data_IF_553853162779
#
_entry.id   IF_553853162779
#
_cell.length_a   1.000
_cell.length_b   1.000
_cell.length_c   1.000
_cell.angle_alpha   90.00
_cell.angle_beta   90.00
_cell.angle_gamma   90.00
#
_symmetry.space_group_name_H-M   'P 1'
#
loop_
_entity.id
_entity.type
_entity.pdbx_description
1 polymer ?
#
# COMPACT_ATOMS: atom_id res chain seq x y z
N UNK A 1 9.78 7.89 -2.73
CA UNK A 1 8.88 7.34 -3.40
C UNK A 1 8.94 7.65 -4.83
N UNK A 2 10.41 7.54 -5.41
CA UNK A 2 10.93 7.90 -7.03
C UNK A 2 9.81 6.78 -7.36
N UNK A 3 10.09 5.75 -7.45
CA UNK A 3 9.28 4.51 -8.65
C UNK A 3 8.43 4.66 -8.73
N UNK A 4 7.42 5.70 -7.91
CA UNK A 4 5.69 5.81 -8.02
C UNK A 4 5.47 7.51 -8.06
N UNK A 5 6.53 8.24 -8.08
CA UNK A 5 5.95 9.55 -8.00
C UNK A 5 5.69 10.74 -9.00
N UNK A 6 4.90 9.82 -10.16
CA UNK A 6 4.48 10.27 -11.43
C UNK A 6 3.42 9.62 -11.71
N UNK A 7 3.04 8.20 -10.93
CA UNK A 7 1.79 7.36 -11.76
C UNK A 7 1.33 6.84 -10.81
N UNK A 8 0.13 7.05 -11.62
CA UNK A 8 -1.38 6.70 -10.74
C UNK A 8 -1.58 5.23 -11.06
N UNK A 9 -2.44 4.50 -10.63
CA UNK A 9 -3.40 3.20 -10.87
C UNK A 9 -4.37 3.40 -10.87
N UNK A 10 -5.25 3.10 -11.86
CA UNK A 10 -6.68 3.75 -11.97
C UNK A 10 -7.64 1.84 -11.81
N UNK A 11 -8.20 1.84 -11.13
CA UNK A 11 -9.13 0.78 -10.76
C UNK A 11 -11.20 1.13 -10.98
N UNK A 12 -11.48 0.16 -11.16
CA UNK A 12 -12.84 0.43 -11.36
C UNK A 12 -13.28 1.20 -10.15
N UNK A 13 -13.22 1.40 -9.08
CA UNK A 13 -13.78 1.60 -7.37
C UNK A 13 -12.93 2.75 -6.78
N UNK A 14 -11.16 1.92 -7.01
CA UNK A 14 -10.55 2.99 -6.45
C UNK A 14 -9.15 3.69 -7.41
N UNK A 15 -8.92 4.02 -6.86
CA UNK A 15 -7.43 4.89 -7.77
C UNK A 15 -6.25 4.91 -6.34
N UNK A 16 -5.19 4.35 -7.00
CA UNK A 16 -3.81 4.67 -6.03
C UNK A 16 -3.58 6.28 -6.82
N UNK A 17 -3.18 6.80 -5.99
CA UNK A 17 -2.10 7.71 -6.50
C UNK A 17 -0.92 8.32 -5.34
N UNK A 18 -0.07 8.62 -6.02
CA UNK A 18 1.68 8.74 -5.43
C UNK A 18 1.11 10.01 -3.52
N UNK A 19 1.76 9.42 -2.68
CA UNK A 19 1.78 9.91 -1.53
C UNK A 19 2.76 11.46 -1.57
N UNK A 20 1.79 12.51 -1.20
CA UNK A 20 1.96 14.12 -1.56
C UNK A 20 1.70 14.64 -0.38
N UNK A 21 2.49 15.94 -0.70
CA UNK A 21 1.96 17.18 0.88
C UNK A 21 0.56 17.80 0.76
N UNK A 22 -0.23 17.79 -0.21
CA UNK A 22 -1.65 17.75 -0.17
C UNK A 22 -2.51 16.60 0.63
N UNK A 23 -1.49 15.40 0.77
CA UNK A 23 -2.50 14.30 1.88
C UNK A 23 -2.08 14.67 3.12
N UNK A 24 -0.62 15.28 3.66
CA UNK A 24 -0.32 14.75 4.96
C UNK A 24 -0.90 15.63 5.92
N UNK A 25 -2.24 16.74 5.82
CA UNK A 25 -2.91 17.06 7.14
C UNK A 25 -3.99 16.08 7.04
N UNK A 26 -4.75 15.29 6.29
CA UNK A 26 -5.58 14.52 6.44
C UNK A 26 -5.36 12.80 6.66
N UNK A 27 -3.76 12.59 6.34
CA UNK A 27 -3.32 11.73 6.78
C UNK A 27 -3.22 11.53 8.50
N UNK A 28 -2.56 13.22 8.96
CA UNK A 28 -2.36 13.29 10.17
C UNK A 28 -3.43 13.53 11.27
N UNK A 29 -4.50 13.62 10.26
CA UNK A 29 -5.78 13.40 11.27
C UNK A 29 -6.07 11.80 11.18
N UNK A 30 -5.96 11.13 10.80
CA UNK A 30 -6.08 9.68 10.65
C UNK A 30 -5.25 9.34 11.79
N UNK A 31 -3.97 9.83 11.76
CA UNK A 31 -2.67 9.28 12.91
C UNK A 31 -2.94 10.00 13.88
N UNK A 32 -3.68 10.51 14.31
CA UNK A 32 -4.65 10.87 15.91
C UNK A 32 -4.95 9.74 16.31
N UNK A 33 -5.52 8.63 15.58
CA UNK A 33 -6.67 7.78 16.34
C UNK A 33 -5.39 6.75 16.70
N UNK A 34 -5.71 6.27 18.15
CA UNK A 34 -5.33 4.97 19.13
C UNK A 34 -5.50 4.02 18.49
N UNK A 35 -6.75 3.64 17.72
CA UNK A 35 -6.92 2.29 17.17
C UNK A 35 -6.02 2.27 15.83
N UNK A 36 -6.07 3.88 15.25
CA UNK A 36 -4.68 3.31 13.69
C UNK A 36 -3.66 2.39 13.92
N UNK A 37 -2.86 3.93 15.17
CA UNK A 37 -1.77 3.93 15.68
C UNK A 37 -1.65 2.25 15.95
N UNK A 38 -2.11 1.71 17.02
CA UNK A 38 -2.38 0.36 17.57
C UNK A 38 -2.15 -0.67 15.96
N UNK A 39 -3.26 -0.37 15.30
CA UNK A 39 -3.28 -1.29 13.96
C UNK A 39 -2.07 -1.56 12.91
N UNK A 40 -1.49 -0.21 12.97
CA UNK A 40 -0.31 0.00 12.19
C UNK A 40 0.91 0.09 12.69
N UNK A 41 0.70 0.25 14.23
CA UNK A 41 2.09 -0.19 14.57
C UNK A 41 3.08 1.19 14.92
N UNK A 42 2.41 2.07 14.75
CA UNK A 42 2.72 3.42 14.40
C UNK A 42 2.85 4.11 15.68
N UNK A 43 3.78 5.40 15.98
CA UNK A 43 3.81 6.41 16.93
C UNK A 43 3.45 7.69 16.18
N UNK A 44 2.63 8.38 17.30
CA UNK A 44 2.21 9.67 16.95
C UNK A 44 3.01 10.78 16.39
N UNK A 45 3.08 11.48 15.85
CA UNK A 45 3.96 12.46 15.06
C UNK A 45 3.11 14.20 15.31
N UNK A 46 4.24 15.12 15.33
CA UNK A 46 3.63 16.27 14.87
C UNK A 46 2.86 16.48 13.67
N UNK A 47 2.61 17.69 13.06
CA UNK A 47 2.01 17.65 11.66
C UNK A 47 3.42 18.23 11.00
N UNK A 48 4.27 19.02 11.63
CA UNK A 48 5.33 19.40 10.92
C UNK A 48 6.32 18.70 10.92
N UNK A 49 6.38 17.12 11.76
CA UNK A 49 7.07 16.13 11.48
C UNK A 49 6.75 15.11 10.34
N UNK A 50 5.65 15.09 10.14
CA UNK A 50 4.46 14.22 9.14
C UNK A 50 5.19 14.91 7.55
N UNK A 51 4.76 16.21 7.84
CA UNK A 51 5.36 17.04 6.39
C UNK A 51 7.02 16.90 6.34
N UNK A 52 7.80 16.51 7.37
CA UNK A 52 9.42 16.37 7.14
C UNK A 52 9.58 15.06 6.83
N UNK A 53 8.74 14.35 7.11
CA UNK A 53 8.62 12.70 7.22
C UNK A 53 8.21 12.15 5.45
N UNK A 54 7.35 12.93 5.20
CA UNK A 54 6.98 12.81 3.53
C UNK A 54 7.33 13.51 2.11
N UNK A 55 8.38 14.49 3.05
CA UNK A 55 9.14 15.19 1.81
C UNK A 55 10.43 14.43 2.27
N UNK A 56 11.02 13.58 2.75
CA UNK A 56 12.03 12.69 2.93
C UNK A 56 11.37 11.22 1.91
N UNK A 57 10.67 10.69 2.25
CA UNK A 57 10.30 9.98 1.84
C UNK A 57 9.96 9.83 0.47
N UNK A 58 9.28 11.04 0.03
CA UNK A 58 9.23 11.47 -1.71
C UNK A 58 10.33 11.01 -2.04
N UNK A 59 11.52 10.99 -1.45
CA UNK A 59 12.89 10.99 -2.58
C UNK A 59 13.24 10.01 -2.15
N UNK A 60 12.88 8.75 -1.42
CA UNK A 60 13.76 7.41 -0.79
C UNK A 60 13.22 6.49 -2.55
N UNK A 61 13.98 5.70 -2.86
CA UNK A 61 14.28 4.82 -3.71
C UNK A 61 13.94 3.19 -3.32
N UNK A 62 13.95 3.18 -2.21
CA UNK A 62 13.42 2.10 -1.67
C UNK A 62 11.94 1.72 -0.94
N UNK A 63 11.24 2.85 -0.65
CA UNK A 63 10.33 3.30 -0.43
C UNK A 63 8.52 3.69 -1.53
N UNK A 64 7.55 3.16 -1.45
CA UNK A 64 6.49 3.03 -2.45
C UNK A 64 5.13 3.60 -1.57
N UNK A 65 4.92 4.12 -1.21
CA UNK A 65 3.51 4.88 -1.17
C UNK A 65 2.63 5.18 -1.91
N UNK A 66 1.21 4.94 -1.81
CA UNK A 66 0.39 4.96 -2.41
C UNK A 66 -0.81 5.36 -1.44
N UNK A 67 -1.65 6.80 -1.94
CA UNK A 67 -2.80 6.47 -1.29
C UNK A 67 -4.20 6.58 -1.71
N UNK A 68 -4.52 5.71 -1.12
CA UNK A 68 -6.14 4.61 -1.49
C UNK A 68 -7.15 5.84 -1.74
N UNK A 69 -7.85 5.74 -2.94
CA UNK A 69 -8.70 6.73 -3.24
C UNK A 69 -10.16 5.97 -3.31
N UNK A 70 -11.20 6.15 -2.68
CA UNK A 70 -12.22 5.98 -3.19
C UNK A 70 -12.72 7.22 -4.45
N UNK A 71 -13.38 6.40 -5.77
CA UNK A 71 -13.94 6.69 -6.53
C UNK A 71 -15.44 7.26 -6.21
N UNK A 72 -16.14 8.51 -6.50
CA UNK A 72 -17.56 8.75 -6.03
C UNK A 72 -18.70 8.06 -7.20
N UNK A 73 -19.64 8.13 -6.85
CA UNK A 73 -20.72 8.08 -7.80
C UNK A 73 -20.66 8.55 -9.23
N UNK A 74 -20.68 8.25 -9.79
CA UNK A 74 -20.47 9.40 -11.27
C UNK A 74 -19.61 9.92 -12.05
N UNK A 75 -18.42 9.06 -11.14
CA UNK A 75 -16.56 9.58 -11.48
C UNK A 75 -16.75 8.81 -13.08
N UNK A 76 -17.36 9.08 -13.99
CA UNK A 76 -17.17 8.22 -15.51
C UNK A 76 -15.85 8.74 -15.59
N UNK A 77 -15.41 8.63 -17.06
CA UNK A 77 -14.27 9.17 -17.44
C UNK A 77 -13.65 10.65 -17.47
N UNK A 78 -14.19 11.18 -16.93
CA UNK A 78 -13.75 12.76 -16.60
C UNK A 78 -12.51 13.16 -16.72
N UNK A 79 -12.06 14.32 -17.13
CA UNK A 79 -10.81 14.80 -17.69
C UNK A 79 -10.18 15.11 -15.91
N UNK A 80 -11.46 15.20 -14.74
CA UNK A 80 -10.81 15.88 -13.61
C UNK A 80 -10.68 14.51 -12.47
N UNK A 81 -10.57 13.47 -12.92
CA UNK A 81 -10.68 12.17 -12.12
C UNK A 81 -10.15 12.81 -10.23
N UNK A 82 -8.97 13.33 -10.66
CA UNK A 82 -8.48 13.69 -9.22
C UNK A 82 -8.76 14.41 -7.93
N UNK A 83 -10.19 15.21 -8.67
CA UNK A 83 -10.48 16.15 -7.66
C UNK A 83 -12.25 15.62 -7.37
N UNK A 84 -12.44 14.55 -8.14
CA UNK A 84 -13.83 13.67 -7.37
C UNK A 84 -13.10 12.50 -6.69
N UNK A 85 -11.62 12.28 -6.25
CA UNK A 85 -11.46 11.39 -5.33
C UNK A 85 -11.36 11.48 -3.95
N UNK A 86 -12.01 10.77 -3.30
CA UNK A 86 -11.87 10.47 -1.46
C UNK A 86 -11.00 9.87 -1.36
N UNK A 87 -10.01 10.28 -0.39
CA UNK A 87 -9.04 9.73 0.08
C UNK A 87 -9.59 9.02 1.54
N UNK A 88 -9.15 7.68 1.17
CA UNK A 88 -9.77 6.33 2.56
C UNK A 88 -8.79 5.60 2.98
N UNK A 89 -7.26 4.87 2.55
CA UNK A 89 -6.01 4.80 3.25
C UNK A 89 -4.77 4.69 2.53
N UNK A 90 -4.18 4.03 2.52
CA UNK A 90 -2.99 3.97 1.78
C UNK A 90 -2.25 2.62 1.57
N UNK A 91 -1.51 2.29 1.21
CA UNK A 91 -0.57 0.89 0.43
C UNK A 91 0.76 1.13 0.47
N UNK A 92 1.31 0.17 1.26
CA UNK A 92 3.04 0.73 1.13
C UNK A 92 3.81 -0.60 0.79
N UNK A 93 5.19 -0.10 0.02
CA UNK A 93 6.23 -1.54 -0.40
C UNK A 93 7.42 -0.20 0.30
N UNK A 94 7.79 -1.44 0.87
CA UNK A 94 9.10 -1.00 1.91
C UNK A 94 10.40 -2.43 1.04
N UNK A 95 11.35 -1.65 0.82
CA UNK A 95 12.38 -2.54 -0.16
C UNK A 95 13.56 -2.72 1.12
N UNK A 96 13.90 -3.73 1.62
CA UNK A 96 14.72 -4.27 2.72
C UNK A 96 16.06 -5.01 1.84
N UNK A 97 17.16 -4.41 2.59
CA UNK A 97 18.40 -4.60 2.02
C UNK A 97 19.21 -5.12 0.48
N UNK A 98 19.90 -5.02 0.08
CA UNK A 98 20.22 -4.88 -1.35
C UNK A 98 19.95 -6.29 -2.23
N UNK A 99 19.45 -5.85 -3.35
CA UNK A 99 18.34 -6.69 -4.06
C UNK A 99 19.32 -7.94 -4.71
N UNK A 100 20.69 -8.18 -4.56
CA UNK A 100 21.62 -8.86 -4.82
C UNK A 100 21.60 -9.87 -3.52
N UNK A 101 21.15 -10.03 -2.24
CA UNK A 101 21.14 -10.31 -0.95
C UNK A 101 19.84 -11.23 -1.12
N UNK A 102 20.59 -12.54 -0.66
CA UNK A 102 19.92 -13.65 -0.38
C UNK A 102 18.41 -13.25 0.64
N UNK A 103 19.18 -12.31 1.50
CA UNK A 103 17.65 -11.93 2.50
C UNK A 103 16.84 -10.51 2.03
N UNK A 104 17.17 -9.93 0.98
CA UNK A 104 16.32 -9.01 0.43
C UNK A 104 14.73 -9.30 0.46
N UNK A 105 13.72 -8.23 0.41
CA UNK A 105 12.46 -8.62 1.54
C UNK A 105 12.12 -7.39 0.67
N UNK A 106 10.62 -7.37 0.14
CA UNK A 106 9.90 -6.55 -0.28
C UNK A 106 8.46 -6.14 0.71
N UNK A 107 8.37 -5.26 1.81
CA UNK A 107 7.58 -5.44 2.75
C UNK A 107 6.18 -4.42 2.62
N UNK A 108 4.67 -5.38 2.58
CA UNK A 108 4.06 -4.82 1.57
C UNK A 108 2.95 -4.76 2.77
N UNK A 109 2.73 -3.55 3.40
CA UNK A 109 1.42 -2.87 4.49
C UNK A 109 0.46 -2.37 3.61
N UNK A 110 -0.78 -2.05 4.21
CA UNK A 110 -1.94 -1.42 3.78
C UNK A 110 -3.11 -1.06 5.07
N UNK A 111 -3.28 0.13 4.91
CA UNK A 111 -4.59 0.86 5.98
C UNK A 111 -5.72 1.03 5.28
N UNK A 112 -7.08 1.03 5.28
CA UNK A 112 -8.13 1.68 5.37
C UNK A 112 -8.69 2.41 6.27
N UNK A 113 -8.34 3.72 6.14
CA UNK A 113 -8.21 4.30 7.66
C UNK A 113 -9.59 4.86 7.92
N UNK A 114 -10.67 5.49 6.61
CA UNK A 114 -12.27 5.69 6.85
C UNK A 114 -12.89 4.44 7.09
N UNK A 115 -13.28 4.68 8.22
CA UNK A 115 -14.50 2.94 8.70
C UNK A 115 -15.46 2.86 7.65
N UNK A 116 -15.85 3.77 6.97
CA UNK A 116 -16.93 3.87 6.19
C UNK A 116 -16.74 2.96 5.05
N UNK A 117 -15.53 2.85 4.30
CA UNK A 117 -14.97 2.57 3.21
C UNK A 117 -14.31 0.91 3.58
N UNK A 118 -14.18 0.05 5.05
CA UNK A 118 -14.26 -0.52 5.36
C UNK A 118 -15.13 -1.73 5.43
N UNK A 119 -14.40 -3.10 5.33
CA UNK A 119 -15.18 -4.15 4.66
C UNK A 119 -16.01 -4.30 3.95
N UNK A 120 -15.66 -3.35 1.91
CA UNK A 120 -15.92 -3.19 0.75
C UNK A 120 -15.16 -3.95 -0.27
N UNK A 121 -13.92 -4.51 0.28
CA UNK A 121 -13.19 -4.91 -0.69
C UNK A 121 -12.07 -4.20 -0.79
N UNK A 122 -12.18 -3.01 -0.87
CA UNK A 122 -11.33 -1.67 -1.20
C UNK A 122 -9.81 -2.26 -0.80
N UNK A 123 -9.36 -2.68 0.09
CA UNK A 123 -7.99 -3.16 0.88
C UNK A 123 -7.59 -4.49 -0.16
N UNK A 124 -8.61 -5.31 -0.26
CA UNK A 124 -8.44 -6.37 -1.26
C UNK A 124 -7.43 -5.81 -3.09
N UNK A 125 -8.65 -5.35 -3.23
CA UNK A 125 -8.13 -4.35 -4.61
C UNK A 125 -7.01 -3.49 -4.70
N UNK A 126 -6.65 -2.64 -3.35
CA UNK A 126 -5.59 -1.90 -3.62
C UNK A 126 -4.21 -2.80 -3.27
N UNK A 127 -4.50 -4.04 -2.59
CA UNK A 127 -3.30 -4.74 -2.53
C UNK A 127 -2.70 -5.54 -3.80
N UNK A 128 -3.95 -5.50 -4.28
CA UNK A 128 -3.62 -6.31 -6.15
C UNK A 128 -3.07 -5.43 -6.86
N UNK A 129 -3.62 -4.07 -6.88
CA UNK A 129 -3.30 -3.13 -7.91
C UNK A 129 -1.67 -2.75 -7.85
N UNK A 130 -1.36 -2.17 -6.33
CA UNK A 130 0.13 -2.58 -5.70
C UNK A 130 0.99 -3.50 -5.96
N UNK A 131 0.26 -5.29 -5.49
CA UNK A 131 1.36 -6.38 -5.77
C UNK A 131 1.58 -6.23 -7.62
N UNK A 132 0.42 -6.11 -8.24
CA UNK A 132 0.61 -6.20 -9.69
C UNK A 132 1.91 -5.40 -10.28
N UNK A 133 1.73 -4.18 -9.79
CA UNK A 133 2.73 -3.10 -10.10
C UNK A 133 3.92 -3.34 -10.02
N UNK A 134 3.93 -3.65 -8.66
CA UNK A 134 5.45 -3.99 -8.38
C UNK A 134 6.06 -5.15 -8.51
N UNK A 135 5.57 -5.81 -9.37
CA UNK A 135 6.04 -6.96 -9.93
C UNK A 135 5.53 -7.53 -11.56
N UNK A 136 5.21 -6.60 -12.10
CA UNK A 136 5.20 -6.87 -13.32
C UNK A 136 6.37 -6.38 -14.37
N UNK A 137 6.60 -6.89 -15.14
CA UNK A 137 8.12 -6.70 -16.07
C UNK A 137 8.65 -5.20 -16.46
N UNK A 138 7.62 -4.43 -16.64
CA UNK A 138 7.84 -3.10 -17.24
C UNK A 138 7.65 -2.32 -15.97
N UNK A 139 7.48 -2.51 -14.84
CA UNK A 139 7.63 -1.62 -13.58
C UNK A 139 9.20 -0.73 -13.48
N UNK A 140 8.34 0.42 -12.89
CA UNK A 140 9.87 1.00 -13.11
C UNK A 140 11.06 0.35 -11.80
N UNK A 141 12.38 0.91 -11.94
CA UNK A 141 13.11 0.52 -11.14
C UNK A 141 12.85 1.45 -9.64
N UNK A 142 12.95 0.97 -8.74
CA UNK A 142 14.21 -0.81 -8.71
C UNK A 142 13.43 -1.82 -8.76
N UNK A 143 11.62 -1.75 -9.01
CA UNK A 143 11.09 -2.74 -9.60
C UNK A 143 11.55 -3.18 -11.09
N UNK A 144 10.94 -4.72 -11.12
CA UNK A 144 9.75 -5.48 -10.72
C UNK A 144 10.95 -6.02 -9.64
N UNK A 145 9.78 -6.16 -8.38
CA UNK A 145 10.26 -7.69 -7.48
C UNK A 145 9.78 -8.83 -7.53
N UNK A 146 10.85 -9.98 -7.36
CA UNK A 146 9.88 -11.49 -7.49
C UNK A 146 9.28 -11.18 -6.33
N UNK A 147 8.14 -12.32 -6.72
CA UNK A 147 6.99 -12.38 -6.46
C UNK A 147 7.43 -13.15 -4.68
N UNK A 148 8.50 -14.04 -4.51
CA UNK A 148 9.43 -14.94 -3.65
C UNK A 148 9.81 -13.94 -2.71
N UNK A 149 10.18 -12.51 -3.26
CA UNK A 149 10.56 -11.47 -1.79
C UNK A 149 9.57 -10.71 -1.09
N UNK A 150 8.27 -10.93 -1.66
CA UNK A 150 7.18 -10.15 -0.98
C UNK A 150 6.74 -10.76 0.54
N UNK A 151 6.40 -10.06 1.26
CA UNK A 151 6.66 -10.27 2.82
C UNK A 151 5.75 -9.41 3.43
N UNK A 152 4.86 -9.73 4.38
CA UNK A 152 3.72 -9.09 4.88
C UNK A 152 3.73 -9.72 6.90
N UNK A 153 4.31 -8.57 7.82
CA UNK A 153 4.05 -8.91 8.96
C UNK A 153 2.74 -8.03 9.48
N UNK A 154 2.09 -9.05 10.13
CA UNK A 154 0.89 -8.93 10.85
C UNK A 154 0.70 -9.41 12.15
N UNK A 155 0.42 -8.09 13.29
CA UNK A 155 -0.30 -8.73 14.96
C UNK A 155 -0.76 -10.04 14.82
N UNK A 156 -0.96 -10.75 15.52
CA UNK A 156 -1.26 -12.57 15.81
C UNK A 156 -2.70 -12.30 15.70
N UNK A 157 -3.23 -11.35 16.20
CA UNK A 157 -4.55 -11.07 16.77
C UNK A 157 -5.10 -10.08 15.52
N UNK A 158 -4.55 -9.40 14.75
CA UNK A 158 -5.49 -9.50 13.71
C UNK A 158 -5.67 -10.13 12.15
N UNK A 159 -6.79 -11.04 13.01
CA UNK A 159 -7.44 -12.02 12.21
C UNK A 159 -8.12 -11.50 10.97
N UNK A 160 -8.61 -10.64 10.66
CA UNK A 160 -8.88 -9.61 9.31
C UNK A 160 -7.87 -9.80 7.73
N UNK A 161 -6.86 -9.02 8.57
CA UNK A 161 -5.71 -8.52 7.41
C UNK A 161 -4.80 -9.95 7.60
N UNK A 162 -4.91 -11.23 8.34
CA UNK A 162 -4.51 -12.50 7.91
C UNK A 162 -5.14 -12.81 6.72
N UNK A 163 -6.78 -13.12 7.03
CA UNK A 163 -7.25 -13.53 5.91
C UNK A 163 -7.21 -12.99 4.53
N UNK A 164 -7.26 -11.98 4.81
CA UNK A 164 -6.65 -11.16 3.29
C UNK A 164 -5.95 -11.31 2.78
N UNK A 165 -4.65 -11.52 3.44
CA UNK A 165 -3.12 -11.80 2.59
C UNK A 165 -3.20 -13.53 1.95
N UNK A 166 -4.12 -14.28 2.95
CA UNK A 166 -3.80 -15.93 3.05
C UNK A 166 -4.92 -15.70 1.10
N UNK A 167 -6.20 -15.01 1.23
CA UNK A 167 -6.38 -15.02 -0.17
C UNK A 167 -6.11 -14.19 -1.37
N UNK A 168 -4.90 -13.46 -1.45
CA UNK A 168 -3.94 -13.18 -2.06
C UNK A 168 -2.99 -14.23 -2.55
N UNK A 169 -2.95 -15.10 -1.67
CA UNK A 169 -1.81 -16.12 -2.09
C UNK A 169 -0.64 -16.55 -0.93
N UNK A 170 -0.76 -15.97 -0.03
CA UNK A 170 0.32 -15.48 1.15
C UNK A 170 0.12 -16.40 2.02
N UNK A 171 1.09 -17.03 2.59
CA UNK A 171 0.98 -18.17 4.12
C UNK A 171 1.75 -18.03 4.87
N UNK A 172 1.45 -17.80 6.28
CA UNK A 172 2.24 -18.07 7.26
C UNK A 172 3.11 -18.78 7.35
N UNK A 173 4.66 -18.49 7.15
CA UNK A 173 5.58 -18.90 7.07
C UNK A 173 6.69 -19.06 8.53
N UNK A 174 6.18 -17.76 9.75
CA UNK A 174 6.78 -17.33 10.56
C UNK A 174 5.71 -17.11 11.83
N UNK A 175 6.32 -17.35 13.03
CA UNK A 175 5.31 -16.99 14.12
C UNK A 175 6.60 -16.14 14.69
N UNK A 176 6.50 -14.79 15.52
CA UNK A 176 7.49 -13.78 16.18
C UNK A 176 7.05 -13.59 17.09
N UNK A 177 7.40 -14.55 18.23
CA UNK A 177 6.58 -14.22 19.58
C UNK A 177 6.88 -12.81 20.38
N UNK A 178 8.46 -12.58 20.45
CA UNK A 178 8.33 -11.28 21.04
C UNK A 178 7.82 -9.86 20.52
N UNK A 179 7.01 -9.93 19.61
CA UNK A 179 6.75 -9.09 18.74
C UNK A 179 5.29 -9.50 18.38
N UNK A 180 4.23 -10.12 19.26
CA UNK A 180 3.03 -10.81 18.85
C UNK A 180 2.48 -10.75 17.60
N UNK A 181 3.85 -11.41 16.16
CA UNK A 181 3.61 -11.10 14.66
C UNK A 181 3.54 -12.33 14.24
N UNK A 182 2.87 -12.01 13.17
CA UNK A 182 2.75 -13.58 11.70
C UNK A 182 3.75 -13.12 10.93
N UNK A 183 4.62 -13.37 10.44
CA UNK A 183 4.88 -13.55 9.15
C UNK A 183 4.78 -14.01 8.01
N UNK A 184 3.75 -13.31 6.83
CA UNK A 184 3.43 -14.19 5.99
C UNK A 184 4.18 -13.97 4.23
N UNK A 185 4.08 -15.02 3.79
CA UNK A 185 4.88 -14.98 2.29
C UNK A 185 4.11 -15.31 1.16
N UNK A 186 4.26 -14.95 0.24
CA UNK A 186 3.86 -15.50 -1.53
C UNK A 186 4.12 -16.68 -1.21
N UNK A 187 3.07 -17.51 -1.66
CA UNK A 187 3.47 -18.69 -1.92
C UNK A 187 2.43 -19.43 -3.74
N UNK A 188 3.53 -20.18 -4.58
CA UNK A 188 3.24 -19.69 -5.93
C UNK A 188 1.91 -20.85 -6.04
N UNK A 189 2.12 -22.03 -5.11
CA UNK A 189 1.28 -23.02 -5.08
C UNK A 189 0.21 -22.90 -4.84
N UNK A 190 -0.86 -22.62 -5.40
CA UNK A 190 -2.26 -22.37 -4.98
C UNK A 190 -2.87 -21.39 -4.82
N UNK A 191 -1.82 -20.05 -5.46
CA UNK A 191 -2.19 -18.97 -5.81
C UNK A 191 -3.50 -18.36 -6.49
N UNK A 192 -4.20 -17.75 -6.31
CA UNK A 192 -5.53 -17.35 -7.69
C UNK A 192 -4.36 -16.38 -8.05
N UNK A 193 -5.07 -17.06 -9.65
CA UNK A 193 -4.23 -16.52 -11.08
C UNK A 193 -2.96 -15.81 -11.15
N UNK A 194 -4.15 -14.23 -11.38
CA UNK A 194 -3.13 -13.01 -11.65
C UNK A 194 -3.91 -11.61 -10.87
N UNK A 195 -2.91 -10.95 -9.92
CA UNK A 195 -3.78 -10.02 -9.31
C UNK A 195 -4.04 -9.37 -10.30
N UNK A 196 -5.55 -8.54 -9.81
CA UNK A 196 -6.46 -7.28 -10.64
C UNK A 196 -5.19 -6.27 -10.68
N UNK A 197 -4.60 -5.63 -11.99
CA UNK A 197 -4.08 -4.76 -12.08
C UNK A 197 -4.78 -3.44 -12.39
N UNK A 198 -3.93 -2.57 -12.05
CA UNK A 198 -4.84 -1.16 -12.10
C UNK A 198 -4.43 -0.18 -13.85
N UNK A 199 -4.63 0.17 -14.16
CA UNK A 199 -4.60 1.77 -15.57
C UNK A 199 -3.67 2.24 -15.10
N UNK A 200 -2.45 2.05 -15.49
CA UNK A 200 -1.45 3.08 -15.27
C UNK A 200 -1.44 4.19 -16.15
N UNK A 201 -1.57 5.25 -15.15
CA UNK A 201 -1.86 6.31 -15.94
C UNK A 201 -0.82 7.92 -15.03
N UNK A 202 -0.41 8.74 -15.69
CA UNK A 202 0.64 9.77 -15.61
C UNK A 202 0.04 10.63 -14.41
N UNK A 203 0.23 11.25 -12.99
CA UNK A 203 -0.25 12.00 -12.04
C UNK A 203 0.60 13.09 -12.25
N UNK A 204 0.23 13.84 -12.48
CA UNK A 204 0.80 15.12 -12.47
C UNK A 204 0.08 15.91 -11.71
N UNK A 205 0.83 17.46 -11.10
CA UNK A 205 0.11 18.10 -9.90
C UNK A 205 -0.36 18.74 -10.73
N UNK A 206 -2.04 18.90 -10.68
CA UNK A 206 -2.56 20.34 -11.54
C UNK A 206 -1.66 21.48 -11.31
#
# INVERSE_FOLDING_TARGET
MRANENTMLVGDQIVLVPYREEHVAKYHEWMASTELQELTASEPLTLEEEYEMQRKWQQDEDKLTFIVCARGDGTGESQDLQSALTMIGDVNLFLKGDRADPEFEAEVEIMIAERAYRRRGFAATALQMLLSYATAPDSPRPLPVPKERLVVRIGEKNEPSMRLFEKLGFAITKRVAVFEEVEMRFQSEGAPGSWVAGELRPYSSL
#
